data_IF_951365191038
#
_entry.id   IF_951365191038
#
_cell.length_a   1.000
_cell.length_b   1.000
_cell.length_c   1.000
_cell.angle_alpha   90.00
_cell.angle_beta   90.00
_cell.angle_gamma   90.00
#
_symmetry.space_group_name_H-M   'P 1'
#
loop_
_entity.id
_entity.type
_entity.pdbx_description
1 polymer ?
#
# COMPACT_ATOMS: atom_id res chain seq x y z
N UNK A 1 17.20 21.65 30.21
CA UNK A 1 17.98 21.21 28.66
C UNK A 1 16.99 20.39 28.48
N UNK A 2 16.03 20.23 27.45
CA UNK A 2 15.00 19.98 27.31
C UNK A 2 15.56 19.12 26.25
N UNK A 3 15.13 17.80 26.27
CA UNK A 3 15.56 16.86 25.04
C UNK A 3 13.53 16.62 24.12
N UNK A 4 14.00 16.83 23.01
CA UNK A 4 13.08 16.94 21.86
C UNK A 4 12.62 15.56 21.95
N UNK A 5 11.03 15.83 22.24
CA UNK A 5 10.31 14.70 21.83
C UNK A 5 9.92 14.90 20.52
N UNK A 6 10.37 13.71 20.05
CA UNK A 6 10.64 13.09 18.46
C UNK A 6 9.03 11.96 18.62
N UNK A 7 8.16 13.15 18.29
CA UNK A 7 6.95 12.95 17.85
C UNK A 7 7.06 12.10 15.96
N UNK A 8 7.98 10.80 16.11
CA UNK A 8 8.24 10.22 14.62
C UNK A 8 7.45 9.21 14.84
N UNK A 9 6.40 9.22 14.03
CA UNK A 9 5.12 8.88 13.69
C UNK A 9 5.88 7.07 13.30
N UNK A 10 4.92 6.28 14.70
CA UNK A 10 5.63 5.04 14.72
C UNK A 10 4.94 4.28 13.50
N UNK A 11 5.43 3.49 12.55
CA UNK A 11 4.52 3.00 10.78
C UNK A 11 4.84 1.67 11.96
N UNK A 12 3.48 1.49 12.08
CA UNK A 12 3.03 -0.46 12.02
C UNK A 12 3.75 -0.94 11.75
N UNK A 13 4.65 -1.81 11.73
CA UNK A 13 5.21 -2.53 11.00
C UNK A 13 4.38 -3.95 10.31
N UNK A 14 3.71 -3.59 9.71
CA UNK A 14 2.79 -4.25 8.57
C UNK A 14 3.36 -5.42 8.15
N UNK A 15 2.84 -6.75 8.24
CA UNK A 15 3.55 -7.62 7.32
C UNK A 15 3.30 -7.88 6.36
N UNK A 16 4.50 -7.95 4.98
CA UNK A 16 4.30 -7.39 3.61
C UNK A 16 2.81 -8.33 3.28
N UNK A 17 2.19 -7.56 2.05
CA UNK A 17 1.09 -8.49 1.53
C UNK A 17 1.38 -8.85 0.46
N UNK A 18 1.45 -10.04 -0.02
CA UNK A 18 2.25 -10.41 -1.13
C UNK A 18 1.49 -10.80 -2.08
N UNK A 19 -0.09 -10.72 -2.15
CA UNK A 19 -1.38 -11.18 -2.84
C UNK A 19 -2.29 -9.85 -2.82
N UNK A 20 -3.10 -9.52 -4.08
CA UNK A 20 -3.84 -8.75 -3.85
C UNK A 20 -5.21 -8.97 -2.61
N UNK A 21 -5.52 -10.48 -2.27
CA UNK A 21 -6.46 -10.85 -1.49
C UNK A 21 -5.98 -10.16 -0.34
N UNK A 22 -4.77 -10.09 0.00
CA UNK A 22 -4.39 -9.50 1.41
C UNK A 22 -4.64 -7.99 1.62
N UNK A 23 -5.62 -6.85 0.77
CA UNK A 23 -5.52 -5.87 0.86
C UNK A 23 -7.49 -5.86 1.28
N UNK A 24 -8.03 -6.92 1.38
CA UNK A 24 -9.42 -6.53 1.58
C UNK A 24 -10.51 -6.02 0.60
N UNK A 25 -9.77 -6.26 -1.02
CA UNK A 25 -11.08 -5.69 -2.00
C UNK A 25 -12.37 -6.40 -1.62
N UNK A 26 -13.17 -5.99 -2.26
CA UNK A 26 -14.38 -6.87 -2.65
C UNK A 26 -14.35 -7.51 -3.73
N UNK A 27 -14.81 -9.09 -4.16
CA UNK A 27 -14.97 -10.16 -4.96
C UNK A 27 -14.79 -9.32 -6.61
N UNK A 28 -15.85 -8.04 -6.96
CA UNK A 28 -15.12 -7.47 -8.06
C UNK A 28 -13.72 -6.95 -8.37
N UNK A 29 -13.46 -6.20 -7.44
CA UNK A 29 -12.43 -5.37 -7.89
C UNK A 29 -11.44 -6.63 -8.00
N UNK A 30 -11.16 -7.73 -7.12
CA UNK A 30 -10.71 -8.97 -7.32
C UNK A 30 -10.77 -9.82 -8.85
N UNK A 31 -11.64 -9.73 -9.26
CA UNK A 31 -11.97 -10.89 -10.41
C UNK A 31 -11.42 -9.98 -11.37
N UNK A 32 -11.30 -8.78 -11.44
CA UNK A 32 -10.71 -7.13 -12.05
C UNK A 32 -9.58 -7.49 -12.24
N UNK A 33 -8.34 -7.19 -11.06
CA UNK A 33 -7.22 -7.78 -11.00
C UNK A 33 -7.01 -8.60 -11.81
N UNK A 34 -7.73 -9.86 -11.26
CA UNK A 34 -6.53 -11.33 -12.00
C UNK A 34 -7.04 -11.24 -13.67
N UNK A 35 -8.67 -10.97 -14.04
CA UNK A 35 -9.11 -10.60 -15.33
C UNK A 35 -7.95 -10.19 -16.38
N UNK A 36 -7.56 -9.10 -15.50
CA UNK A 36 -6.30 -8.26 -16.16
C UNK A 36 -5.16 -8.84 -15.83
N UNK A 37 -4.45 -10.25 -15.03
CA UNK A 37 -3.23 -10.37 -15.25
C UNK A 37 -2.89 -10.25 -14.19
N UNK A 38 -3.26 -9.72 -12.83
CA UNK A 38 -2.18 -9.22 -12.10
C UNK A 38 -1.88 -9.90 -11.26
N UNK A 39 -1.01 -10.57 -11.06
CA UNK A 39 -0.43 -12.03 -10.14
C UNK A 39 -0.13 -11.45 -8.49
N UNK A 40 0.67 -10.54 -8.51
CA UNK A 40 0.92 -9.99 -7.32
C UNK A 40 1.34 -7.86 -7.39
N UNK A 41 0.96 -7.90 -6.19
CA UNK A 41 1.24 -5.99 -6.44
C UNK A 41 2.25 -5.97 -6.02
N UNK A 42 2.83 -4.46 -6.90
CA UNK A 42 4.12 -4.07 -6.90
C UNK A 42 4.74 -3.36 -5.64
N UNK A 43 5.83 -3.47 -5.24
CA UNK A 43 6.51 -2.75 -4.32
C UNK A 43 5.77 -1.55 -3.52
N UNK A 44 5.52 -0.68 -5.02
CA UNK A 44 5.03 0.90 -4.37
C UNK A 44 3.28 0.51 -4.16
N UNK A 45 2.61 -0.42 -4.69
CA UNK A 45 1.57 -0.96 -4.35
C UNK A 45 0.96 -1.65 -2.74
N UNK A 46 2.36 -1.93 -2.48
CA UNK A 46 2.08 -3.10 -1.44
C UNK A 46 2.04 -2.05 -0.26
N UNK A 47 3.12 -0.71 -0.30
CA UNK A 47 3.40 0.77 0.41
C UNK A 47 2.20 1.53 0.19
N UNK A 48 1.43 1.68 -0.55
CA UNK A 48 0.25 2.46 -0.22
C UNK A 48 -0.98 2.01 -0.59
N UNK A 49 -0.85 0.96 -0.69
CA UNK A 49 -2.60 0.60 -0.98
C UNK A 49 -2.79 0.65 0.60
N UNK A 50 -2.47 -0.07 1.66
CA UNK A 50 -2.99 -0.62 3.01
C UNK A 50 -2.97 0.99 3.35
N UNK A 51 -2.55 2.18 2.99
CA UNK A 51 -2.59 3.55 3.30
C UNK A 51 -3.35 3.89 3.25
N UNK A 52 -3.61 3.91 1.71
CA UNK A 52 -4.73 4.77 0.82
C UNK A 52 -6.35 4.29 1.62
N UNK A 53 -6.21 2.63 2.01
CA UNK A 53 -7.68 2.02 2.12
C UNK A 53 -7.94 2.44 3.66
N UNK A 54 -6.95 3.37 4.15
CA UNK A 54 -7.15 4.28 5.51
C UNK A 54 -8.15 5.13 5.47
N UNK A 55 -8.27 5.59 4.49
CA UNK A 55 -9.06 6.74 4.25
C UNK A 55 -7.74 8.23 4.43
N UNK A 56 -6.62 7.80 4.02
CA UNK A 56 -5.33 8.77 4.65
C UNK A 56 -4.58 8.99 3.51
N UNK A 57 -4.13 10.15 3.11
CA UNK A 57 -3.67 11.20 1.87
C UNK A 57 -2.34 10.13 2.31
N UNK A 58 -1.93 9.67 1.03
CA UNK A 58 -0.42 9.70 1.05
C UNK A 58 0.52 10.31 -0.13
N UNK A 59 1.47 10.72 0.38
CA UNK A 59 2.97 10.92 -0.91
C UNK A 59 3.91 9.85 -0.98
N UNK A 60 3.68 9.36 -1.95
CA UNK A 60 4.07 8.09 -2.80
C UNK A 60 5.20 8.67 -4.07
N UNK A 61 6.17 8.20 -3.52
CA UNK A 61 7.48 8.33 -4.84
C UNK A 61 7.77 6.73 -4.89
N UNK A 62 7.68 6.68 -6.47
CA UNK A 62 8.52 5.86 -7.62
C UNK A 62 8.08 6.57 -8.86
N UNK A 63 9.54 5.71 -9.70
CA UNK A 63 9.62 5.93 -11.00
C UNK A 63 8.00 5.13 -12.12
N UNK A 64 8.68 6.16 -13.01
CA UNK A 64 7.44 5.70 -14.24
C UNK A 64 7.30 4.11 -14.34
N UNK A 65 6.10 3.31 -14.89
CA UNK A 65 6.39 2.18 -14.83
C UNK A 65 6.57 1.03 -13.62
N UNK A 66 6.95 1.82 -12.25
CA UNK A 66 6.33 1.33 -10.92
C UNK A 66 4.96 0.54 -10.49
N UNK A 67 3.90 1.14 -11.40
CA UNK A 67 2.34 0.60 -11.40
C UNK A 67 1.97 1.17 -10.27
N UNK A 68 2.35 2.46 -9.84
CA UNK A 68 1.08 3.42 -9.36
C UNK A 68 -0.14 3.73 -9.34
N UNK A 69 -0.02 3.63 -10.80
CA UNK A 69 -1.54 3.14 -11.43
C UNK A 69 -2.20 1.96 -11.29
#
# INVERSE_FOLDING_TARGET
MGEMSMDVANPIKRKPIHNFEGFGFDKTILKGITKYGFIRPTPIQRASIPTIMTGRDCVCMAKTGSGKT
#
